data_IF_596111487887
#
_entry.id   IF_596111487887
#
_cell.length_a   1.000
_cell.length_b   1.000
_cell.length_c   1.000
_cell.angle_alpha   90.00
_cell.angle_beta   90.00
_cell.angle_gamma   90.00
#
_symmetry.space_group_name_H-M   'P 1'
#
loop_
_entity.id
_entity.type
_entity.pdbx_description
1 polymer ?
#
# COMPACT_ATOMS: atom_id res chain seq x y z
N UNK A 1 -10.83 -8.28 11.44
CA UNK A 1 -10.57 -7.33 12.74
C UNK A 1 -10.38 -5.78 12.61
N UNK A 2 -9.66 -5.70 11.13
CA UNK A 2 -9.13 -4.25 11.02
C UNK A 2 -10.21 -3.58 10.32
N UNK A 3 -11.46 -4.22 9.74
CA UNK A 3 -12.75 -3.56 9.32
C UNK A 3 -13.82 -3.25 10.83
N UNK A 4 -13.52 -3.98 11.56
CA UNK A 4 -14.83 -3.59 12.66
C UNK A 4 -14.33 -2.41 13.71
N UNK A 5 -12.38 -2.02 13.17
CA UNK A 5 -12.34 -1.18 13.66
C UNK A 5 -12.23 0.06 13.13
N UNK A 6 -13.04 0.45 11.50
CA UNK A 6 -12.97 1.09 10.49
C UNK A 6 -11.48 1.55 9.47
N UNK A 7 -10.64 0.81 9.97
CA UNK A 7 -9.52 0.67 9.08
C UNK A 7 -9.47 0.31 7.48
N UNK A 8 -9.09 1.53 6.83
CA UNK A 8 -8.88 1.17 5.42
C UNK A 8 -7.91 0.01 5.14
N UNK A 9 -8.87 -0.79 3.96
CA UNK A 9 -7.87 -2.26 4.04
C UNK A 9 -7.05 -2.61 2.41
N UNK A 10 -5.49 -2.85 2.30
CA UNK A 10 -5.09 -2.47 0.98
C UNK A 10 -4.60 -4.21 0.97
N UNK A 11 -4.96 -4.93 0.23
CA UNK A 11 -4.51 -6.39 -0.06
C UNK A 11 -3.57 -6.09 -1.13
N UNK A 12 -2.45 -7.33 -1.16
CA UNK A 12 -1.47 -7.77 -2.37
C UNK A 12 -1.59 -9.32 -2.44
N UNK A 13 -1.99 -9.91 -3.58
CA UNK A 13 -2.11 -11.06 -3.61
C UNK A 13 -1.54 -11.16 -5.50
N UNK A 14 -1.52 -12.86 -5.27
CA UNK A 14 -1.27 -13.70 -7.02
C UNK A 14 -2.31 -13.28 -7.60
N UNK A 15 -2.25 -13.93 -8.88
CA UNK A 15 -3.72 -13.63 -10.23
C UNK A 15 -4.94 -14.18 -9.89
N UNK A 16 -4.96 -15.26 -8.73
CA UNK A 16 -6.19 -15.82 -8.84
C UNK A 16 -7.31 -15.10 -7.73
N UNK A 17 -8.09 -14.81 -7.81
CA UNK A 17 -9.77 -14.46 -7.44
C UNK A 17 -9.31 -15.11 -5.82
N UNK A 18 -9.56 -13.65 -5.04
CA UNK A 18 -10.00 -14.38 -3.17
C UNK A 18 -10.41 -13.68 -2.38
N UNK A 19 -10.55 -14.61 -1.00
CA UNK A 19 -10.98 -13.67 0.04
C UNK A 19 -11.45 -12.41 0.26
N UNK A 20 -10.13 -11.91 -0.62
CA UNK A 20 -9.69 -10.22 -0.11
C UNK A 20 -10.46 -9.66 -1.02
N UNK A 21 -10.98 -9.92 -2.31
CA UNK A 21 -11.67 -9.33 -3.25
C UNK A 21 -12.85 -8.95 -2.65
N UNK A 22 -13.77 -9.53 -1.57
CA UNK A 22 -14.93 -9.17 -1.10
C UNK A 22 -15.05 -8.47 0.50
N UNK A 23 -13.66 -8.43 0.75
CA UNK A 23 -13.31 -8.09 2.37
C UNK A 23 -12.74 -7.11 2.15
N UNK A 24 -11.76 -6.31 1.03
CA UNK A 24 -10.93 -5.53 1.14
C UNK A 24 -11.50 -3.97 0.44
N UNK A 25 -11.05 -3.05 0.44
CA UNK A 25 -11.28 -1.90 -0.32
C UNK A 25 -10.46 -1.96 -1.78
N UNK A 26 -9.25 -1.78 -1.82
CA UNK A 26 -8.38 -2.34 -2.42
C UNK A 26 -7.54 -3.52 -2.31
N UNK A 27 -7.40 -4.64 -4.09
CA UNK A 27 -6.73 -5.72 -4.20
C UNK A 27 -6.00 -5.58 -5.04
N UNK A 28 -4.66 -5.85 -5.18
CA UNK A 28 -3.70 -5.82 -6.20
C UNK A 28 -3.26 -7.09 -6.41
N UNK A 29 -4.03 -7.83 -7.66
CA UNK A 29 -3.29 -8.85 -8.40
C UNK A 29 -2.20 -8.93 -9.20
N UNK A 30 -1.22 -9.37 -8.79
CA UNK A 30 0.02 -9.41 -9.65
C UNK A 30 -0.07 -10.65 -10.10
N UNK A 31 0.56 -10.58 -11.65
CA UNK A 31 0.13 -11.67 -12.69
C UNK A 31 1.01 -12.75 -12.20
N UNK A 32 0.88 -13.62 -11.46
CA UNK A 32 1.99 -14.81 -10.78
C UNK A 32 1.02 -15.70 -10.32
N UNK A 33 1.28 -16.95 -10.17
CA UNK A 33 0.50 -18.17 -9.52
C UNK A 33 1.26 -18.41 -8.38
N UNK A 34 2.43 -18.78 -8.48
CA UNK A 34 3.60 -19.39 -7.84
C UNK A 34 4.03 -18.26 -6.41
N UNK A 35 3.95 -18.49 -5.36
CA UNK A 35 4.32 -18.01 -4.01
C UNK A 35 5.42 -16.98 -4.33
N UNK A 36 6.38 -17.72 -4.96
CA UNK A 36 7.74 -17.48 -4.89
C UNK A 36 7.70 -16.21 -6.29
N UNK A 37 6.85 -16.26 -7.23
CA UNK A 37 7.03 -15.05 -8.03
C UNK A 37 5.99 -13.80 -8.06
N UNK A 38 4.99 -14.36 -7.14
CA UNK A 38 4.20 -13.45 -6.00
C UNK A 38 4.84 -12.25 -5.63
N UNK A 39 5.24 -13.12 -4.93
CA UNK A 39 6.37 -11.85 -3.29
C UNK A 39 7.41 -11.25 -4.47
N UNK A 40 8.35 -11.92 -5.52
CA UNK A 40 9.16 -11.05 -6.21
C UNK A 40 8.25 -10.03 -6.49
N UNK A 41 7.21 -10.26 -7.16
CA UNK A 41 6.48 -8.77 -7.53
C UNK A 41 5.57 -7.89 -7.14
N UNK A 42 5.68 -8.29 -5.44
CA UNK A 42 5.37 -7.35 -4.34
C UNK A 42 6.38 -6.94 -4.02
N UNK A 43 7.67 -6.85 -4.37
CA UNK A 43 8.62 -6.12 -4.07
C UNK A 43 8.37 -4.96 -4.81
N UNK A 44 8.49 -4.78 -6.10
CA UNK A 44 7.79 -3.75 -6.67
C UNK A 44 6.68 -3.11 -7.13
N UNK A 45 5.76 -3.37 -6.86
CA UNK A 45 4.71 -2.62 -6.35
C UNK A 45 4.66 -2.03 -4.73
N UNK A 46 5.31 -2.58 -4.31
CA UNK A 46 5.12 -2.09 -2.62
C UNK A 46 6.11 -0.94 -2.20
N UNK A 47 7.52 -0.81 -3.65
CA UNK A 47 8.31 0.46 -3.40
C UNK A 47 7.77 1.28 -4.44
N UNK A 48 6.53 1.41 -5.56
CA UNK A 48 5.80 2.11 -6.37
C UNK A 48 5.04 2.32 -5.15
N UNK A 49 4.17 2.36 -4.24
CA UNK A 49 3.21 2.33 -3.30
C UNK A 49 4.23 3.35 -2.13
N UNK A 50 5.26 2.89 -2.01
CA UNK A 50 6.13 4.12 -0.89
C UNK A 50 6.64 5.34 -1.33
N UNK A 51 7.03 5.38 -3.34
CA UNK A 51 7.55 5.98 -3.38
C UNK A 51 6.11 7.37 -4.14
N UNK A 52 4.90 6.76 -4.70
CA UNK A 52 3.57 7.55 -4.22
C UNK A 52 3.29 8.16 -3.50
N UNK A 53 3.79 7.65 -2.07
CA UNK A 53 3.39 8.29 -0.79
C UNK A 53 4.17 8.99 -0.98
N UNK A 54 5.49 8.72 -0.75
CA UNK A 54 6.30 9.86 -0.38
C UNK A 54 6.18 11.35 -1.16
N UNK A 55 5.85 10.73 -2.84
CA UNK A 55 5.61 12.12 -3.85
C UNK A 55 4.37 12.73 -3.18
N UNK A 56 3.61 12.26 -2.91
CA UNK A 56 2.13 12.94 -2.38
C UNK A 56 2.25 13.54 -0.87
N UNK A 57 3.47 13.34 0.32
CA UNK A 57 3.45 13.97 1.37
C UNK A 57 4.70 14.80 0.76
N UNK A 58 5.48 14.71 0.40
CA UNK A 58 6.69 15.66 0.36
C UNK A 58 7.35 15.71 -1.31
N UNK A 59 6.64 15.79 -2.15
CA UNK A 59 7.02 15.88 -3.45
C UNK A 59 7.47 17.49 -4.02
N UNK A 60 8.09 17.47 -5.01
CA UNK A 60 8.77 18.92 -4.94
C UNK A 60 7.26 20.15 -4.63
N UNK A 61 7.62 21.47 -3.95
CA UNK A 61 6.82 21.97 -3.34
C UNK A 61 7.02 21.47 -1.57
N UNK A 62 7.57 20.86 -1.14
CA UNK A 62 7.85 21.14 0.36
C UNK A 62 8.67 22.26 0.88
N UNK A 63 8.68 22.99 1.27
CA UNK A 63 8.95 24.16 1.54
C UNK A 63 9.13 23.83 2.75
N UNK A 64 10.46 23.61 3.42
CA UNK A 64 10.55 23.73 4.89
C UNK A 64 10.12 24.68 5.80
N UNK A 65 8.91 24.88 6.30
CA UNK A 65 8.37 25.66 7.22
C UNK A 65 8.29 24.64 8.53
N UNK A 66 8.91 25.94 9.03
CA UNK A 66 9.56 25.34 10.71
C UNK A 66 8.92 24.69 11.56
N UNK A 67 7.37 25.00 11.37
CA UNK A 67 6.49 24.11 11.85
C UNK A 67 6.53 22.24 11.67
N UNK A 68 7.52 21.96 10.91
CA UNK A 68 7.70 20.49 11.32
C UNK A 68 8.00 19.70 12.89
N UNK A 69 7.04 20.60 13.67
CA UNK A 69 7.24 19.93 14.90
C UNK A 69 6.43 18.76 14.68
N UNK A 70 7.10 17.30 14.33
CA UNK A 70 6.24 15.80 14.40
C UNK A 70 5.62 15.63 16.09
N UNK A 71 4.72 15.62 16.12
CA UNK A 71 4.21 15.42 17.12
C UNK A 71 3.50 13.85 17.32
N UNK A 72 4.43 12.76 17.39
CA UNK A 72 3.52 11.32 17.97
C UNK A 72 2.53 11.76 18.54
N UNK A 73 1.63 10.93 18.24
CA UNK A 73 0.07 10.93 19.40
C UNK A 73 0.39 10.41 20.41
#
# INVERSE_FOLDING_TARGET
MAKAKGVRLIGLTGEQGCRMDGLFDVVFHVPAWETYQVQEYHLPAYHALCLTVEQAFFGEGWKRSPAAEWRPV
#
